data_IF_037332225355
#
_entry.id   IF_037332225355
#
_cell.length_a   1.000
_cell.length_b   1.000
_cell.length_c   1.000
_cell.angle_alpha   90.00
_cell.angle_beta   90.00
_cell.angle_gamma   90.00
#
_symmetry.space_group_name_H-M   'P 1'
#
loop_
_entity.id
_entity.type
_entity.pdbx_description
1 polymer ?
#
# COMPACT_ATOMS: atom_id res chain seq x y z
N UNK A 1 11.19 -49.04 -89.13
CA UNK A 1 11.59 -47.58 -88.93
C UNK A 1 10.23 -46.79 -87.58
N UNK A 2 9.05 -47.26 -88.00
CA UNK A 2 8.16 -46.39 -87.20
C UNK A 2 7.67 -46.93 -85.82
N UNK A 3 7.98 -48.13 -85.22
CA UNK A 3 7.64 -48.89 -84.43
C UNK A 3 8.86 -48.79 -83.52
N UNK A 4 10.08 -48.19 -83.67
CA UNK A 4 11.19 -48.17 -82.80
C UNK A 4 11.47 -46.48 -82.21
N UNK A 5 11.11 -45.62 -83.21
CA UNK A 5 10.20 -44.22 -83.07
C UNK A 5 9.02 -43.65 -82.16
N UNK A 6 8.41 -44.47 -82.18
CA UNK A 6 7.35 -43.96 -81.03
C UNK A 6 7.88 -45.32 -79.79
N UNK A 7 8.36 -46.47 -79.44
CA UNK A 7 9.02 -47.15 -78.58
C UNK A 7 9.68 -45.89 -77.81
N UNK A 8 11.11 -45.26 -78.50
CA UNK A 8 11.53 -44.49 -77.78
C UNK A 8 10.89 -43.10 -77.47
N UNK A 9 9.76 -42.81 -78.32
CA UNK A 9 8.84 -41.46 -77.58
C UNK A 9 8.36 -41.45 -76.20
N UNK A 10 7.28 -43.29 -76.18
CA UNK A 10 6.86 -43.67 -74.90
C UNK A 10 7.70 -43.58 -73.81
N UNK A 11 9.05 -44.04 -74.04
CA UNK A 11 9.99 -44.14 -72.65
C UNK A 11 10.57 -42.56 -72.50
N UNK A 12 10.54 -41.98 -73.52
CA UNK A 12 11.15 -40.39 -73.13
C UNK A 12 9.70 -39.75 -72.18
N UNK A 13 8.35 -39.93 -72.88
CA UNK A 13 7.68 -39.26 -72.11
C UNK A 13 7.34 -40.40 -70.76
N UNK A 14 7.56 -41.43 -70.19
CA UNK A 14 7.71 -42.23 -68.80
C UNK A 14 8.25 -41.73 -68.30
N UNK A 15 10.10 -41.64 -68.64
CA UNK A 15 10.87 -41.20 -67.64
C UNK A 15 10.56 -39.36 -67.65
N UNK A 16 10.02 -38.76 -68.16
CA UNK A 16 9.79 -37.16 -68.23
C UNK A 16 8.67 -37.18 -66.94
N UNK A 17 7.47 -38.13 -67.51
CA UNK A 17 6.39 -38.08 -66.04
C UNK A 17 7.13 -38.71 -64.88
N UNK A 18 8.02 -39.64 -64.66
CA UNK A 18 8.45 -39.59 -63.49
C UNK A 18 9.76 -38.93 -62.67
N UNK A 19 10.31 -37.87 -63.99
CA UNK A 19 10.92 -37.38 -62.98
C UNK A 19 9.55 -35.83 -62.46
N UNK A 20 9.28 -35.81 -63.14
CA UNK A 20 7.63 -34.70 -62.81
C UNK A 20 7.26 -35.46 -61.38
N UNK A 21 6.61 -36.38 -61.55
CA UNK A 21 6.05 -37.09 -60.47
C UNK A 21 7.39 -36.76 -58.83
N UNK A 22 8.56 -37.34 -59.15
CA UNK A 22 9.47 -36.83 -58.32
C UNK A 22 9.46 -35.99 -57.66
N UNK A 23 9.68 -34.90 -58.96
CA UNK A 23 9.45 -33.12 -58.38
C UNK A 23 8.98 -32.87 -57.70
N UNK A 24 7.41 -33.25 -58.03
CA UNK A 24 6.14 -32.89 -57.37
C UNK A 24 6.13 -33.30 -55.82
N UNK A 25 6.54 -34.88 -55.83
CA UNK A 25 6.53 -35.57 -54.10
C UNK A 25 7.44 -34.77 -53.75
N UNK A 26 8.12 -34.47 -54.09
CA UNK A 26 9.71 -33.74 -53.00
C UNK A 26 9.09 -32.14 -52.99
N UNK A 27 8.51 -31.53 -53.66
CA UNK A 27 7.74 -30.31 -53.07
C UNK A 27 6.38 -30.39 -52.61
N UNK A 28 6.23 -31.24 -52.31
CA UNK A 28 4.59 -31.71 -51.35
C UNK A 28 5.45 -31.72 -50.19
N UNK A 29 6.62 -32.84 -50.04
CA UNK A 29 7.10 -33.31 -48.67
C UNK A 29 7.91 -31.88 -48.00
N UNK A 30 8.24 -30.92 -49.03
CA UNK A 30 8.77 -29.61 -48.75
C UNK A 30 7.72 -29.08 -47.70
N UNK A 31 6.71 -28.56 -48.91
CA UNK A 31 5.55 -28.48 -48.35
C UNK A 31 4.67 -28.50 -46.85
N UNK A 32 5.10 -29.79 -46.48
CA UNK A 32 4.08 -30.46 -45.57
C UNK A 32 5.32 -30.36 -44.41
N UNK A 33 6.50 -30.42 -44.41
CA UNK A 33 7.85 -29.90 -43.59
C UNK A 33 7.25 -28.51 -42.87
N UNK A 34 7.43 -27.70 -43.72
CA UNK A 34 7.13 -26.16 -43.73
C UNK A 34 5.97 -25.94 -42.83
N UNK A 35 4.75 -26.59 -43.12
CA UNK A 35 3.36 -26.31 -42.52
C UNK A 35 3.37 -27.24 -40.95
N UNK A 36 4.44 -28.22 -40.87
CA UNK A 36 4.63 -28.36 -39.71
C UNK A 36 5.38 -28.25 -38.75
N UNK A 37 6.47 -27.35 -39.01
CA UNK A 37 7.23 -27.00 -38.38
C UNK A 37 6.46 -25.35 -38.00
N UNK A 38 5.68 -24.82 -38.77
CA UNK A 38 5.08 -23.42 -38.47
C UNK A 38 3.83 -23.64 -37.32
N UNK A 39 3.20 -25.00 -37.65
CA UNK A 39 2.16 -25.88 -36.44
C UNK A 39 2.55 -25.54 -35.46
N UNK A 40 3.99 -26.11 -35.07
CA UNK A 40 4.68 -26.00 -34.13
C UNK A 40 4.67 -24.85 -33.31
N UNK A 41 5.59 -23.71 -34.19
CA UNK A 41 5.73 -22.28 -33.74
C UNK A 41 4.45 -22.06 -33.66
N UNK A 42 3.38 -22.25 -33.90
CA UNK A 42 2.25 -21.63 -33.64
C UNK A 42 1.19 -22.03 -32.69
N UNK A 43 1.66 -23.49 -32.09
CA UNK A 43 1.69 -24.00 -30.63
C UNK A 43 2.58 -23.03 -29.51
N UNK A 44 3.54 -23.01 -30.20
CA UNK A 44 4.53 -22.69 -28.82
C UNK A 44 4.51 -21.35 -28.72
N UNK A 45 3.81 -20.14 -29.25
CA UNK A 45 3.60 -19.41 -28.62
C UNK A 45 1.94 -19.33 -27.97
N UNK A 46 0.93 -19.90 -28.68
CA UNK A 46 -0.27 -20.29 -28.19
C UNK A 46 -0.22 -20.75 -26.59
N UNK A 47 0.59 -21.78 -26.79
CA UNK A 47 1.13 -22.26 -24.64
C UNK A 47 1.22 -20.99 -24.19
N UNK A 48 2.71 -20.28 -24.79
CA UNK A 48 2.98 -19.79 -23.63
C UNK A 48 1.94 -18.45 -23.55
N UNK A 49 1.52 -18.06 -23.94
CA UNK A 49 0.25 -16.86 -24.32
C UNK A 49 -0.73 -17.64 -23.12
N UNK A 50 -1.46 -18.69 -23.26
CA UNK A 50 -2.22 -19.43 -22.66
C UNK A 50 -1.48 -19.70 -20.90
N UNK A 51 -0.25 -19.94 -20.95
CA UNK A 51 0.10 -19.84 -19.72
C UNK A 51 0.52 -18.54 -18.96
N UNK A 52 0.86 -17.47 -20.07
CA UNK A 52 0.85 -16.13 -19.56
C UNK A 52 -0.82 -15.31 -18.77
N UNK A 53 -1.69 -16.32 -19.55
CA UNK A 53 -3.36 -15.93 -19.12
C UNK A 53 -3.42 -16.18 -17.35
N UNK A 54 -2.98 -18.12 -17.74
CA UNK A 54 -3.24 -18.36 -16.07
C UNK A 54 -2.72 -17.53 -14.87
N UNK A 55 -1.67 -16.31 -15.76
CA UNK A 55 -1.00 -15.62 -14.29
C UNK A 55 -2.20 -14.71 -13.87
N UNK A 56 -3.01 -14.35 -14.59
CA UNK A 56 -4.07 -13.43 -14.44
C UNK A 56 -5.12 -13.96 -13.20
N UNK A 57 -4.91 -15.03 -13.31
CA UNK A 57 -5.82 -15.89 -12.42
C UNK A 57 -5.84 -15.75 -11.04
N UNK A 58 -4.70 -15.30 -10.45
CA UNK A 58 -4.33 -14.77 -9.06
C UNK A 58 -3.86 -16.26 -8.20
N UNK A 59 -3.81 -17.46 -9.13
CA UNK A 59 -2.63 -18.39 -8.32
C UNK A 59 -1.57 -19.01 -8.25
N UNK A 60 -0.55 -18.22 -9.23
CA UNK A 60 0.60 -18.18 -9.61
C UNK A 60 1.66 -17.01 -8.88
N UNK A 61 2.29 -17.68 -7.70
CA UNK A 61 3.27 -17.26 -7.26
C UNK A 61 4.27 -15.68 -8.15
N UNK A 62 4.75 -14.80 -7.92
CA UNK A 62 5.78 -14.10 -8.43
C UNK A 62 6.72 -14.86 -9.57
N UNK A 63 7.32 -15.97 -8.32
CA UNK A 63 8.80 -16.48 -9.10
C UNK A 63 8.29 -17.67 -9.79
N UNK A 64 6.90 -17.69 -10.44
CA UNK A 64 6.63 -19.01 -11.27
C UNK A 64 6.12 -17.93 -12.70
N UNK A 65 6.01 -16.75 -12.13
CA UNK A 65 5.72 -15.95 -13.54
C UNK A 65 6.96 -16.06 -14.18
N UNK A 66 8.18 -15.21 -13.32
CA UNK A 66 8.93 -14.86 -14.01
C UNK A 66 10.13 -15.88 -14.76
N UNK A 67 9.94 -17.33 -14.07
CA UNK A 67 9.93 -18.73 -15.00
C UNK A 67 9.85 -18.57 -15.90
N UNK A 68 8.38 -18.79 -16.05
CA UNK A 68 7.21 -18.76 -17.02
C UNK A 68 8.17 -17.64 -18.75
N UNK A 69 7.86 -16.65 -17.80
CA UNK A 69 8.41 -15.46 -19.15
C UNK A 69 9.86 -16.03 -19.64
N UNK A 70 10.83 -16.31 -18.98
CA UNK A 70 12.08 -16.68 -19.31
C UNK A 70 12.42 -18.09 -20.21
N UNK A 71 11.78 -18.64 -19.63
CA UNK A 71 11.55 -20.25 -20.20
C UNK A 71 10.77 -20.20 -21.39
N UNK A 72 9.66 -19.56 -21.45
CA UNK A 72 8.68 -19.36 -22.58
C UNK A 72 9.41 -18.87 -23.77
N UNK A 73 10.18 -18.18 -23.36
CA UNK A 73 11.35 -16.96 -24.36
C UNK A 73 12.34 -17.76 -25.20
N UNK A 74 13.05 -18.39 -23.82
CA UNK A 74 13.85 -19.61 -24.52
C UNK A 74 13.11 -20.41 -25.67
N UNK A 75 12.30 -21.11 -25.34
CA UNK A 75 11.55 -22.14 -25.78
C UNK A 75 11.28 -21.87 -27.27
N UNK A 76 10.79 -20.51 -27.34
CA UNK A 76 9.81 -20.10 -28.81
C UNK A 76 11.18 -19.55 -30.07
N UNK A 77 12.26 -19.05 -29.10
CA UNK A 77 13.74 -18.41 -29.81
C UNK A 77 14.72 -19.71 -29.74
N UNK A 78 14.40 -20.90 -29.66
CA UNK A 78 15.79 -21.82 -29.36
C UNK A 78 16.87 -21.29 -28.80
N UNK A 79 15.94 -20.33 -27.77
CA UNK A 79 17.69 -20.14 -26.70
C UNK A 79 18.26 -20.95 -25.89
N UNK A 80 19.76 -21.25 -25.65
CA UNK A 80 20.31 -21.62 -25.16
C UNK A 80 19.87 -21.69 -23.63
N UNK A 81 19.78 -19.98 -23.42
CA UNK A 81 19.88 -19.63 -21.94
C UNK A 81 18.90 -18.32 -22.03
N UNK A 82 18.48 -17.57 -20.89
CA UNK A 82 17.65 -16.86 -20.72
C UNK A 82 17.83 -16.40 -19.06
N UNK A 83 17.75 -14.61 -19.03
CA UNK A 83 17.42 -13.61 -17.57
C UNK A 83 16.40 -12.94 -17.94
N UNK A 84 16.06 -12.63 -16.71
CA UNK A 84 15.02 -11.41 -16.08
C UNK A 84 15.77 -10.99 -15.15
N UNK A 85 15.32 -9.07 -15.65
CA UNK A 85 15.62 -8.45 -14.30
C UNK A 85 14.67 -7.17 -14.90
N UNK A 86 14.43 -7.33 -13.62
CA UNK A 86 13.42 -6.12 -13.09
C UNK A 86 14.05 -4.51 -12.17
N UNK A 87 13.34 -3.93 -12.65
CA UNK A 87 13.57 -2.68 -11.64
C UNK A 87 13.36 -2.50 -10.63
N UNK A 88 14.27 -1.83 -9.61
CA UNK A 88 13.98 -1.68 -8.26
C UNK A 88 12.93 -0.65 -7.65
N UNK A 89 12.19 -0.59 -6.85
CA UNK A 89 11.52 0.15 -6.63
C UNK A 89 11.72 1.99 -6.98
N UNK A 90 13.07 2.37 -6.90
CA UNK A 90 13.94 3.56 -7.73
C UNK A 90 14.04 4.18 -8.73
N UNK A 91 13.67 2.79 -9.35
CA UNK A 91 14.15 2.99 -11.57
C UNK A 91 15.56 3.09 -11.43
N UNK A 92 16.50 3.09 -10.90
CA UNK A 92 18.03 3.06 -10.83
C UNK A 92 18.82 1.91 -11.00
N UNK A 93 18.34 0.78 -10.27
CA UNK A 93 19.22 -0.56 -10.41
C UNK A 93 18.16 -1.25 -11.24
N UNK A 94 18.67 -2.53 -12.20
CA UNK A 94 18.00 -3.96 -12.17
C UNK A 94 18.64 -4.72 -11.37
N UNK A 95 17.63 -5.86 -11.09
CA UNK A 95 17.85 -6.61 -10.13
C UNK A 95 17.57 -7.76 -10.63
N UNK A 96 18.41 -9.00 -10.88
CA UNK A 96 18.37 -10.50 -11.35
C UNK A 96 17.16 -10.86 -10.76
N UNK A 97 16.00 -11.06 -11.36
CA UNK A 97 15.25 -11.91 -10.81
C UNK A 97 14.99 -13.35 -11.06
N UNK A 98 15.50 -13.70 -11.90
CA UNK A 98 15.98 -15.41 -12.92
C UNK A 98 16.34 -15.51 -13.99
N UNK A 99 16.99 -16.14 -13.98
CA UNK A 99 17.88 -16.82 -14.49
C UNK A 99 18.35 -18.10 -15.04
N UNK A 100 17.88 -18.40 -16.16
CA UNK A 100 18.20 -20.12 -16.74
C UNK A 100 18.95 -20.84 -15.92
N UNK A 101 19.16 -22.08 -15.74
CA UNK A 101 20.05 -22.99 -15.37
C UNK A 101 20.93 -22.75 -16.25
N UNK A 102 22.73 -22.67 -16.21
CA UNK A 102 23.83 -22.48 -17.18
C UNK A 102 23.77 -21.82 -17.87
N UNK A 103 22.86 -19.77 -16.94
CA UNK A 103 23.21 -18.68 -17.83
C UNK A 103 24.39 -18.57 -17.82
N UNK A 104 24.98 -17.80 -19.08
CA UNK A 104 26.26 -17.41 -19.37
C UNK A 104 26.07 -15.70 -18.72
N UNK A 105 27.04 -15.25 -18.04
CA UNK A 105 27.36 -14.08 -17.70
C UNK A 105 26.67 -12.86 -19.14
N UNK A 106 25.87 -12.34 -18.40
CA UNK A 106 25.10 -11.07 -19.66
C UNK A 106 26.12 -9.65 -18.87
N UNK A 107 26.56 -9.75 -17.65
CA UNK A 107 27.32 -8.41 -17.27
C UNK A 107 28.88 -9.32 -16.96
N UNK A 108 29.05 -7.98 -16.77
CA UNK A 108 30.88 -7.98 -16.30
C UNK A 108 31.14 -8.65 -15.25
N UNK A 109 31.98 -9.96 -15.24
CA UNK A 109 32.04 -11.04 -14.11
C UNK A 109 33.78 -10.23 -13.45
N UNK A 110 33.96 -10.02 -12.41
CA UNK A 110 35.36 -9.80 -12.08
C UNK A 110 36.49 -11.14 -12.03
N UNK A 111 37.68 -11.03 -12.74
CA UNK A 111 38.43 -11.52 -12.41
C UNK A 111 38.47 -12.64 -11.34
N UNK A 112 38.32 -12.15 -9.81
CA UNK A 112 38.44 -12.71 -8.87
C UNK A 112 37.61 -13.83 -8.74
N UNK A 113 36.08 -13.65 -9.23
CA UNK A 113 35.04 -14.59 -9.37
C UNK A 113 35.37 -15.71 -10.80
N UNK A 114 35.97 -15.36 -11.42
CA UNK A 114 36.48 -16.41 -12.87
C UNK A 114 37.57 -17.25 -12.36
N UNK A 115 38.66 -16.72 -11.34
CA UNK A 115 39.58 -17.44 -10.77
C UNK A 115 39.25 -18.47 -10.00
N UNK A 116 37.99 -18.26 -9.20
CA UNK A 116 37.15 -19.13 -8.27
C UNK A 116 36.13 -20.30 -8.89
N UNK A 117 35.84 -19.98 -10.13
CA UNK A 117 34.80 -20.76 -10.87
C UNK A 117 35.75 -22.31 -10.95
N UNK A 118 37.32 -22.15 -11.31
CA UNK A 118 37.94 -23.27 -11.30
C UNK A 118 38.22 -24.32 -10.26
N UNK A 119 37.52 -23.47 -8.78
CA UNK A 119 37.39 -24.44 -7.99
C UNK A 119 35.78 -24.62 -6.93
N UNK A 120 35.10 -23.92 -7.30
CA UNK A 120 33.74 -23.94 -7.23
C UNK A 120 32.96 -23.47 -8.43
N UNK A 121 32.40 -24.55 -8.96
CA UNK A 121 31.49 -24.07 -10.44
C UNK A 121 30.55 -23.27 -10.41
N UNK A 122 29.52 -22.84 -8.52
CA UNK A 122 28.53 -22.14 -8.52
C UNK A 122 28.77 -20.79 -7.98
N UNK A 123 30.25 -20.61 -7.92
CA UNK A 123 30.46 -19.26 -7.93
C UNK A 123 30.31 -18.17 -8.93
N UNK A 124 30.39 -18.59 -10.07
CA UNK A 124 29.84 -17.34 -11.29
C UNK A 124 28.00 -17.40 -10.72
N UNK A 125 27.61 -18.50 -10.98
CA UNK A 125 25.89 -18.21 -10.78
C UNK A 125 25.49 -17.96 -9.54
N UNK A 126 26.22 -17.40 -8.16
CA UNK A 126 25.67 -17.45 -7.38
C UNK A 126 26.47 -15.65 -7.14
N UNK A 127 27.07 -15.32 -7.81
CA UNK A 127 27.60 -13.73 -8.07
C UNK A 127 26.42 -13.08 -9.18
N UNK A 128 26.21 -14.18 -10.40
CA UNK A 128 25.27 -13.13 -11.17
C UNK A 128 24.16 -13.24 -10.31
N UNK A 129 22.98 -14.39 -9.69
CA UNK A 129 21.65 -14.03 -8.87
C UNK A 129 21.75 -12.98 -7.96
N UNK A 130 23.10 -12.31 -7.45
CA UNK A 130 23.26 -10.96 -6.70
C UNK A 130 23.61 -10.07 -7.11
N UNK A 131 24.07 -9.56 -8.46
CA UNK A 131 24.70 -8.62 -9.04
C UNK A 131 23.64 -7.66 -9.37
N UNK A 132 23.53 -6.45 -8.89
CA UNK A 132 22.33 -5.68 -9.70
C UNK A 132 23.43 -4.70 -10.74
N UNK A 133 22.47 -4.48 -12.03
CA UNK A 133 23.24 -3.83 -12.56
C UNK A 133 22.31 -2.43 -13.04
N UNK A 134 23.19 -1.27 -13.15
CA UNK A 134 23.21 0.06 -13.04
C UNK A 134 22.53 0.44 -14.30
N UNK A 135 21.38 1.49 -13.90
CA UNK A 135 21.16 2.64 -15.64
C UNK A 135 22.42 2.18 -16.31
N UNK A 136 22.40 2.41 -17.62
CA UNK A 136 23.52 2.67 -18.54
C UNK A 136 24.75 1.76 -18.69
N UNK A 137 24.78 0.89 -17.58
CA UNK A 137 26.09 0.09 -17.57
C UNK A 137 25.80 -0.98 -18.15
N UNK A 138 26.71 -1.69 -18.60
CA UNK A 138 27.04 -3.09 -19.85
C UNK A 138 25.70 -2.95 -20.86
N UNK A 139 25.56 -4.32 -21.20
CA UNK A 139 24.00 -4.35 -22.51
C UNK A 139 22.90 -3.94 -21.63
N UNK A 140 23.02 -4.97 -20.53
CA UNK A 140 21.40 -4.89 -19.69
C UNK A 140 21.24 -3.26 -19.49
N UNK A 141 22.03 -2.68 -18.82
CA UNK A 141 21.64 -1.21 -18.56
C UNK A 141 22.19 -0.44 -19.87
N UNK A 142 22.03 -0.42 -20.32
CA UNK A 142 22.07 0.23 -21.79
C UNK A 142 20.61 0.40 -22.33
N UNK A 143 19.81 -1.00 -22.46
CA UNK A 143 19.08 -1.85 -23.20
C UNK A 143 17.69 -0.78 -22.58
N UNK A 144 18.28 -0.81 -20.94
CA UNK A 144 17.56 -0.10 -20.06
C UNK A 144 17.30 1.30 -20.05
N UNK A 145 18.85 2.02 -20.09
CA UNK A 145 18.38 3.28 -20.63
C UNK A 145 17.51 3.94 -21.45
N UNK A 146 18.24 3.18 -22.80
CA UNK A 146 17.64 3.49 -23.97
C UNK A 146 16.41 3.31 -24.53
N UNK A 147 15.92 2.24 -23.73
CA UNK A 147 14.67 1.69 -24.12
C UNK A 147 14.04 1.11 -25.58
N UNK A 148 15.59 0.75 -26.04
CA UNK A 148 15.50 0.15 -27.72
C UNK A 148 16.13 -1.58 -27.48
N UNK A 149 15.43 -2.12 -28.09
CA UNK A 149 15.58 -3.73 -28.50
C UNK A 149 17.04 -3.87 -29.24
N UNK A 150 17.80 -4.51 -28.10
CA UNK A 150 19.43 -5.38 -29.11
C UNK A 150 19.54 -6.50 -29.92
N UNK A 151 19.68 -6.57 -30.47
CA UNK A 151 20.49 -8.05 -30.93
C UNK A 151 21.79 -7.83 -31.67
N UNK A 152 22.60 -8.79 -30.92
CA UNK A 152 24.10 -8.95 -31.55
C UNK A 152 24.04 -10.49 -31.45
N UNK A 153 24.72 -10.69 -33.03
CA UNK A 153 25.67 -11.52 -33.42
C UNK A 153 27.06 -11.65 -33.80
N UNK A 154 27.85 -12.99 -33.30
CA UNK A 154 29.15 -13.12 -33.84
C UNK A 154 29.47 -12.36 -35.11
N UNK A 155 28.80 -12.67 -36.46
CA UNK A 155 28.97 -11.80 -37.48
C UNK A 155 29.11 -10.33 -37.55
N UNK A 156 28.79 -9.60 -35.95
CA UNK A 156 28.62 -8.33 -36.09
C UNK A 156 29.77 -8.08 -35.46
N UNK A 157 30.43 -6.57 -36.10
CA UNK A 157 31.80 -5.78 -35.59
C UNK A 157 31.17 -4.88 -34.12
N UNK A 158 30.50 -5.31 -33.62
CA UNK A 158 29.77 -4.70 -32.30
C UNK A 158 30.96 -5.33 -30.96
N UNK A 159 31.39 -3.94 -30.46
CA UNK A 159 32.16 -4.19 -29.26
C UNK A 159 31.33 -4.12 -28.23
N UNK A 160 30.38 -3.99 -28.16
CA UNK A 160 29.11 -5.05 -26.87
C UNK A 160 29.66 -6.25 -27.08
N UNK A 161 29.57 -6.78 -27.89
CA UNK A 161 29.46 -8.29 -28.19
C UNK A 161 30.91 -9.10 -27.71
N UNK A 162 31.98 -7.97 -28.10
CA UNK A 162 33.45 -8.17 -27.98
C UNK A 162 33.68 -8.09 -26.29
N UNK A 163 33.07 -6.97 -25.62
CA UNK A 163 32.99 -7.20 -24.39
C UNK A 163 32.87 -7.98 -23.37
N UNK A 164 31.66 -8.86 -24.11
CA UNK A 164 30.73 -9.91 -23.57
C UNK A 164 31.83 -10.97 -23.76
N UNK A 165 32.24 -11.50 -24.79
CA UNK A 165 33.07 -11.96 -25.40
C UNK A 165 34.46 -12.35 -24.45
N UNK A 166 34.82 -11.45 -24.50
CA UNK A 166 35.99 -11.01 -23.40
C UNK A 166 36.12 -11.66 -21.95
N UNK A 167 34.72 -11.36 -21.29
CA UNK A 167 34.63 -11.90 -20.46
C UNK A 167 34.71 -13.48 -19.97
N UNK A 168 33.57 -13.91 -20.51
CA UNK A 168 33.35 -15.76 -20.63
C UNK A 168 33.46 -16.46 -22.01
N UNK A 169 33.99 -15.95 -23.54
CA UNK A 169 33.89 -16.59 -24.73
C UNK A 169 32.71 -17.73 -25.18
N UNK A 170 31.54 -17.65 -24.13
CA UNK A 170 30.14 -18.53 -23.69
C UNK A 170 28.97 -18.05 -24.52
N UNK A 171 29.39 -16.80 -25.03
CA UNK A 171 28.08 -15.99 -25.77
C UNK A 171 28.58 -15.98 -27.36
N UNK A 172 27.73 -16.31 -28.23
CA UNK A 172 28.05 -16.53 -29.72
C UNK A 172 27.02 -15.19 -30.28
N UNK A 173 25.45 -15.56 -29.78
CA UNK A 173 24.57 -14.50 -30.43
C UNK A 173 23.53 -14.28 -28.83
N UNK A 174 23.38 -12.88 -28.98
CA UNK A 174 22.34 -12.53 -28.16
C UNK A 174 21.15 -11.50 -28.58
N UNK A 175 20.30 -11.54 -27.86
CA UNK A 175 18.84 -10.28 -27.84
C UNK A 175 18.48 -10.14 -26.59
N UNK A 176 18.48 -8.97 -26.56
CA UNK A 176 17.97 -7.79 -24.91
C UNK A 176 16.71 -7.23 -25.69
N UNK A 177 15.93 -7.16 -24.46
CA UNK A 177 14.65 -6.15 -24.75
C UNK A 177 14.07 -5.48 -23.68
N UNK A 178 14.04 -4.28 -23.51
CA UNK A 178 13.24 -3.42 -22.18
C UNK A 178 11.55 -4.34 -22.58
N UNK A 179 11.37 -4.85 -20.94
CA UNK A 179 9.93 -4.59 -20.90
C UNK A 179 9.30 -3.40 -20.41
N UNK A 180 8.61 -3.25 -21.39
CA UNK A 180 7.69 -1.84 -21.64
C UNK A 180 6.59 -1.98 -21.50
N UNK A 181 5.77 -1.54 -20.72
CA UNK A 181 4.41 -1.41 -20.64
C UNK A 181 3.55 0.24 -20.84
N UNK A 182 3.01 1.06 -21.41
CA UNK A 182 2.69 2.28 -21.49
C UNK A 182 4.21 3.19 -21.41
N UNK A 183 3.87 3.86 -20.24
CA UNK A 183 5.01 4.47 -19.83
C UNK A 183 5.99 4.13 -18.77
N UNK A 184 5.83 2.87 -18.21
CA UNK A 184 6.64 2.16 -17.44
C UNK A 184 7.41 1.52 -18.08
N UNK A 185 8.31 1.10 -17.46
CA UNK A 185 9.92 0.41 -17.96
C UNK A 185 9.94 -0.41 -16.58
N UNK A 186 9.35 -2.00 -16.59
CA UNK A 186 9.29 -2.26 -15.79
C UNK A 186 11.00 -3.50 -15.95
N UNK A 187 11.93 -3.62 -16.56
CA UNK A 187 12.86 -4.54 -16.41
C UNK A 187 13.19 -4.65 -17.78
N UNK A 188 14.30 -5.92 -18.05
CA UNK A 188 15.12 -6.09 -19.21
C UNK A 188 14.65 -7.80 -19.32
N UNK A 189 14.72 -8.23 -20.09
CA UNK A 189 14.50 -9.59 -20.76
C UNK A 189 15.50 -10.12 -21.68
N UNK A 190 16.53 -11.04 -21.38
CA UNK A 190 17.91 -11.35 -22.18
C UNK A 190 17.87 -12.88 -22.32
N UNK A 191 17.95 -12.98 -23.65
CA UNK A 191 18.02 -14.61 -24.30
C UNK A 191 19.35 -14.56 -24.96
N UNK A 192 20.20 -15.71 -24.90
CA UNK A 192 21.76 -16.09 -25.42
C UNK A 192 21.52 -17.60 -25.77
N UNK A 193 22.68 -17.30 -26.91
CA UNK A 193 23.26 -18.69 -27.54
C UNK A 193 24.59 -18.50 -27.15
N UNK A 194 25.04 -20.15 -27.11
CA UNK A 194 26.26 -20.03 -27.03
C UNK A 194 26.96 -20.62 -28.06
N UNK A 195 28.13 -21.08 -28.67
CA UNK A 195 28.90 -21.29 -30.18
C UNK A 195 28.89 -22.97 -30.25
N UNK A 196 28.06 -23.58 -29.47
CA UNK A 196 27.79 -24.67 -30.06
C UNK A 196 25.89 -24.94 -30.22
N UNK A 197 25.44 -23.68 -30.17
CA UNK A 197 24.12 -23.30 -31.13
C UNK A 197 23.74 -22.71 -31.95
N UNK A 198 22.83 -22.63 -32.57
CA UNK A 198 22.63 -22.01 -34.21
C UNK A 198 22.49 -20.73 -33.27
N UNK A 199 23.23 -19.83 -34.07
CA UNK A 199 23.18 -18.26 -33.76
C UNK A 199 21.61 -18.08 -33.99
N UNK A 200 20.67 -16.73 -33.76
CA UNK A 200 19.80 -16.01 -33.78
C UNK A 200 19.35 -15.61 -35.08
N UNK A 201 18.27 -15.46 -35.48
CA UNK A 201 18.37 -14.72 -37.04
C UNK A 201 17.73 -13.68 -36.48
N UNK A 202 17.56 -12.71 -37.64
CA UNK A 202 16.77 -11.15 -37.77
C UNK A 202 15.10 -11.95 -37.25
N UNK A 203 14.72 -12.88 -38.01
CA UNK A 203 13.21 -13.54 -37.33
C UNK A 203 12.97 -13.57 -36.23
N UNK A 204 14.15 -14.11 -35.41
CA UNK A 204 14.06 -14.68 -34.11
C UNK A 204 13.79 -13.40 -33.22
N UNK A 205 14.70 -12.84 -33.61
CA UNK A 205 14.67 -11.56 -32.98
C UNK A 205 13.22 -10.93 -33.25
N UNK A 206 12.29 -10.28 -34.42
CA UNK A 206 10.91 -9.94 -34.33
C UNK A 206 10.00 -10.70 -33.87
N UNK A 207 9.70 -11.95 -33.02
CA UNK A 207 9.37 -12.90 -32.48
C UNK A 207 9.62 -12.71 -31.14
N UNK A 208 11.04 -12.49 -30.65
CA UNK A 208 11.56 -12.14 -29.35
C UNK A 208 10.92 -10.86 -28.71
N UNK A 209 10.81 -10.04 -29.79
CA UNK A 209 10.05 -8.64 -29.43
C UNK A 209 8.60 -8.97 -28.71
N UNK A 210 8.19 -9.48 -29.53
CA UNK A 210 6.51 -9.78 -29.30
C UNK A 210 6.38 -10.52 -27.94
N UNK A 211 7.13 -11.61 -27.93
CA UNK A 211 7.05 -12.20 -26.62
C UNK A 211 7.35 -11.32 -25.70
N UNK A 212 8.06 -10.55 -25.70
CA UNK A 212 8.64 -9.09 -24.52
C UNK A 212 7.83 -8.31 -24.34
N UNK A 213 6.93 -8.08 -25.19
CA UNK A 213 5.91 -7.10 -25.16
C UNK A 213 4.49 -7.61 -24.25
N UNK A 214 4.18 -9.17 -24.76
CA UNK A 214 3.20 -9.81 -24.47
C UNK A 214 3.96 -10.22 -22.01
N UNK A 215 5.14 -10.27 -22.26
CA UNK A 215 5.40 -10.97 -20.72
C UNK A 215 5.44 -9.36 -20.23
N UNK A 216 5.88 -7.79 -20.71
CA UNK A 216 6.05 -7.06 -20.01
C UNK A 216 4.43 -6.63 -19.54
N UNK A 217 3.07 -6.72 -20.63
CA UNK A 217 1.77 -6.88 -20.08
C UNK A 217 1.11 -7.88 -18.95
N UNK A 218 2.04 -8.72 -18.71
CA UNK A 218 1.66 -9.94 -17.96
C UNK A 218 2.26 -9.57 -16.51
N UNK A 219 3.23 -8.89 -16.62
CA UNK A 219 3.84 -8.80 -15.23
C UNK A 219 3.80 -7.19 -15.01
N UNK A 220 3.03 -6.27 -15.63
CA UNK A 220 2.29 -5.36 -15.09
C UNK A 220 1.07 -5.47 -14.54
N UNK A 221 0.75 -5.88 -15.15
CA UNK A 221 -0.87 -6.78 -14.83
C UNK A 221 -0.54 -7.40 -13.28
N UNK A 222 0.41 -8.39 -13.17
CA UNK A 222 0.65 -9.07 -11.63
C UNK A 222 1.07 -8.44 -11.07
N UNK A 223 1.49 -7.44 -11.31
CA UNK A 223 2.56 -6.21 -10.05
C UNK A 223 0.55 -5.49 -9.70
N UNK A 224 -0.23 -4.80 -10.45
CA UNK A 224 -1.44 -4.43 -9.78
C UNK A 224 -2.02 -5.27 -9.06
N UNK A 225 -2.29 -6.34 -9.56
CA UNK A 225 -3.11 -7.25 -9.56
C UNK A 225 -2.73 -7.49 -7.82
N UNK A 226 -1.07 -7.67 -7.49
CA UNK A 226 -1.11 -7.77 -6.23
C UNK A 226 -0.60 -6.79 -5.67
N UNK A 227 -0.49 -5.47 -5.46
CA UNK A 227 -0.89 -4.35 -5.00
C UNK A 227 -2.32 -3.53 -5.00
N UNK A 228 -3.24 -4.41 -5.61
CA UNK A 228 -4.86 -4.27 -5.06
C UNK A 228 -5.26 -5.36 -4.21
N UNK A 229 -4.35 -6.51 -4.08
CA UNK A 229 -4.97 -7.64 -3.27
C UNK A 229 -4.21 -7.35 -1.64
N UNK A 230 -3.15 -6.83 -1.47
CA UNK A 230 -2.24 -5.77 -0.73
C UNK A 230 -3.27 -4.86 -0.18
N UNK A 231 -3.29 -4.19 -0.85
CA UNK A 231 -4.43 -2.79 -0.15
C UNK A 231 -5.86 -3.31 -0.03
N UNK A 232 -6.53 -4.29 -0.73
CA UNK A 232 -7.60 -5.10 -0.10
C UNK A 232 -7.72 -5.85 1.51
N UNK A 233 -6.27 -6.24 1.59
CA UNK A 233 -5.78 -7.12 3.03
C UNK A 233 -6.00 -5.92 4.23
N UNK A 234 -5.10 -4.92 4.20
CA UNK A 234 -5.30 -3.99 4.63
C UNK A 234 -6.01 -2.79 5.21
N UNK A 235 -7.22 -2.73 4.32
CA UNK A 235 -8.50 -2.09 4.21
C UNK A 235 -8.97 -2.70 5.14
N UNK A 236 -9.33 -4.11 5.10
CA UNK A 236 -9.89 -5.18 5.72
C UNK A 236 -9.37 -5.41 7.22
N UNK A 237 -8.11 -5.12 7.85
CA UNK A 237 -7.73 -5.49 8.80
C UNK A 237 -7.58 -4.05 9.17
N UNK A 238 -7.63 -2.83 8.88
CA UNK A 238 -8.96 -1.08 9.10
C UNK A 238 -9.88 -1.66 9.87
N UNK A 239 -10.63 -2.24 8.88
CA UNK A 239 -12.26 -2.08 9.44
C UNK A 239 -12.50 -2.52 10.28
N UNK A 240 -11.84 -4.01 10.37
CA UNK A 240 -11.90 -4.83 11.78
C UNK A 240 -10.98 -3.88 13.08
N UNK A 241 -10.01 -3.49 12.49
CA UNK A 241 -9.79 -2.43 14.25
C UNK A 241 -11.13 -1.34 14.70
N UNK A 242 -11.50 -0.40 13.37
CA UNK A 242 -12.53 0.16 13.48
C UNK A 242 -13.61 -0.88 14.60
N UNK A 243 -14.33 -1.80 13.92
CA UNK A 243 -15.28 -2.85 14.67
C UNK A 243 -14.84 -2.50 15.98
N UNK A 244 -13.68 -3.46 16.64
CA UNK A 244 -12.91 -3.59 17.43
C UNK A 244 -13.27 -2.27 18.60
N UNK A 245 -12.50 -0.70 18.28
CA UNK A 245 -12.75 0.29 18.48
C UNK A 245 -13.96 1.15 18.57
N UNK A 246 -14.87 0.47 17.98
CA UNK A 246 -16.18 1.08 18.31
C UNK A 246 -16.82 0.44 19.80
N UNK A 247 -16.27 -0.92 20.01
CA UNK A 247 -16.74 -1.41 21.09
C UNK A 247 -16.12 -0.74 22.56
N UNK A 248 -14.97 0.17 21.86
CA UNK A 248 -14.52 0.44 23.45
C UNK A 248 -14.94 1.87 23.55
N UNK A 249 -16.06 2.23 22.74
CA UNK A 249 -16.44 3.32 23.25
C UNK A 249 -17.91 3.47 23.49
N UNK A 250 -18.21 4.41 24.25
CA UNK A 250 -19.97 3.85 25.35
C UNK A 250 -20.56 4.02 23.91
N UNK A 251 -21.93 2.40 24.36
CA UNK A 251 -22.93 2.18 23.72
C UNK A 251 -23.87 3.27 23.43
N UNK A 252 -24.05 4.01 24.85
CA UNK A 252 -25.10 4.80 25.22
C UNK A 252 -24.55 5.51 26.68
N UNK A 253 -25.31 6.95 26.57
CA UNK A 253 -24.94 7.52 27.98
C UNK A 253 -25.75 7.40 28.57
N UNK A 254 -25.00 7.27 30.19
CA UNK A 254 -25.99 6.94 31.14
C UNK A 254 -26.94 7.51 31.77
N UNK A 255 -27.92 7.13 32.64
CA UNK A 255 -29.08 7.35 33.38
C UNK A 255 -28.97 8.37 34.55
N UNK A 256 -28.61 9.60 34.51
CA UNK A 256 -28.23 10.42 35.55
C UNK A 256 -29.21 11.48 36.10
N UNK A 257 -30.03 10.68 37.09
CA UNK A 257 -30.94 12.61 37.67
C UNK A 257 -30.60 12.98 37.91
N UNK A 258 -31.48 13.95 37.21
CA UNK A 258 -31.51 15.62 36.82
C UNK A 258 -30.19 16.15 35.94
N UNK A 259 -29.75 14.83 35.41
CA UNK A 259 -29.01 15.15 33.96
C UNK A 259 -29.36 14.73 32.53
N UNK A 260 -29.36 15.58 31.48
CA UNK A 260 -28.97 15.33 30.19
C UNK A 260 -27.77 14.73 29.57
N UNK A 261 -27.74 13.51 29.17
CA UNK A 261 -26.26 13.11 28.86
C UNK A 261 -26.23 12.97 27.41
N UNK A 262 -25.32 13.46 26.18
CA UNK A 262 -25.06 12.67 24.78
C UNK A 262 -23.74 12.95 24.36
N UNK A 263 -23.64 11.92 23.52
CA UNK A 263 -21.76 11.97 22.77
C UNK A 263 -21.89 11.28 21.85
N UNK A 264 -20.83 11.96 20.87
CA UNK A 264 -20.67 11.26 19.34
C UNK A 264 -19.37 11.65 19.17
N UNK A 265 -18.68 10.05 18.47
CA UNK A 265 -17.61 10.46 17.96
C UNK A 265 -17.88 9.94 16.12
N UNK A 266 -17.19 10.89 15.41
CA UNK A 266 -16.95 10.65 14.22
C UNK A 266 -15.85 10.65 13.73
N UNK A 267 -15.13 9.07 13.15
CA UNK A 267 -13.77 9.44 12.25
C UNK A 267 -13.68 9.62 11.64
N UNK A 268 -12.73 10.85 11.14
CA UNK A 268 -12.27 11.12 9.76
C UNK A 268 -11.38 9.87 9.07
N UNK A 269 -10.76 9.03 9.48
CA UNK A 269 -9.92 7.48 9.16
C UNK A 269 -11.01 6.41 9.26
N UNK A 270 -10.47 5.18 8.92
CA UNK A 270 -10.76 3.75 9.39
C UNK A 270 -10.80 3.75 11.53
N UNK A 271 -9.84 4.75 11.51
CA UNK A 271 -10.07 4.47 13.23
C UNK A 271 -9.24 5.88 14.18
N UNK A 272 -9.94 5.98 14.66
CA UNK A 272 -9.66 7.13 15.49
C UNK A 272 -8.88 7.38 16.68
N UNK A 273 -8.21 8.82 16.59
CA UNK A 273 -7.34 9.05 17.81
C UNK A 273 -7.97 9.80 19.07
N UNK A 274 -9.43 9.83 18.71
CA UNK A 274 -10.40 10.23 19.87
C UNK A 274 -10.94 9.82 20.72
N UNK A 275 -11.29 9.77 22.17
CA UNK A 275 -12.03 8.98 22.96
C UNK A 275 -12.71 9.67 23.69
N UNK A 276 -14.08 9.44 23.86
CA UNK A 276 -14.89 9.31 24.75
C UNK A 276 -15.60 8.75 25.71
N UNK A 277 -16.05 8.61 26.81
CA UNK A 277 -16.43 7.68 27.59
C UNK A 277 -17.30 7.99 29.15
N UNK A 278 -18.14 7.32 29.74
CA UNK A 278 -18.84 7.59 30.52
C UNK A 278 -18.29 6.43 31.69
N UNK A 279 -17.81 6.41 32.55
CA UNK A 279 -17.36 5.69 33.98
C UNK A 279 -17.70 5.64 35.28
N UNK A 280 -18.43 4.79 35.34
CA UNK A 280 -19.33 4.37 37.03
C UNK A 280 -18.29 4.33 38.06
N UNK A 281 -18.13 5.60 38.41
CA UNK A 281 -16.96 5.40 39.74
C UNK A 281 -17.57 4.88 40.96
N UNK A 282 -18.31 5.32 41.80
CA UNK A 282 -19.68 5.22 42.51
C UNK A 282 -21.06 4.72 42.11
N UNK A 283 -21.99 3.88 43.31
CA UNK A 283 -23.49 4.29 43.05
C UNK A 283 -24.31 5.59 42.37
N UNK A 284 -23.39 6.79 42.77
CA UNK A 284 -23.93 8.36 42.92
C UNK A 284 -23.17 8.88 42.25
N UNK A 285 -21.70 8.57 41.64
CA UNK A 285 -21.00 9.25 41.02
C UNK A 285 -20.04 8.43 39.54
N UNK A 286 -20.19 9.40 38.68
CA UNK A 286 -19.91 9.24 37.53
C UNK A 286 -18.09 9.90 36.92
N UNK A 287 -17.55 9.77 36.37
CA UNK A 287 -16.46 9.73 35.62
C UNK A 287 -16.94 10.06 33.72
N UNK A 288 -16.46 11.49 33.30
CA UNK A 288 -16.97 11.65 32.07
C UNK A 288 -15.92 11.81 31.63
N UNK A 289 -15.17 11.74 30.20
CA UNK A 289 -13.86 11.77 29.79
C UNK A 289 -14.27 11.99 28.22
N UNK A 290 -13.12 12.89 28.15
CA UNK A 290 -12.95 13.23 25.90
C UNK A 290 -11.71 13.49 25.97
N UNK A 291 -10.83 13.04 25.09
CA UNK A 291 -9.70 13.47 24.67
C UNK A 291 -9.28 12.82 23.12
N UNK A 292 -8.03 13.47 23.01
CA UNK A 292 -7.63 13.14 21.70
C UNK A 292 -5.93 13.07 21.83
N UNK A 293 -5.84 12.20 21.00
CA UNK A 293 -4.12 11.61 21.20
C UNK A 293 -3.47 12.10 19.39
N UNK A 294 -2.33 13.09 19.79
CA UNK A 294 -2.09 13.43 18.75
C UNK A 294 -1.14 12.57 17.70
N UNK A 295 -1.62 12.87 16.58
CA UNK A 295 -1.57 11.93 15.50
C UNK A 295 -2.77 11.34 14.65
N UNK A 296 -2.50 10.22 13.56
CA UNK A 296 -3.39 9.61 13.19
C UNK A 296 -3.44 8.46 12.45
N UNK A 297 -4.54 7.83 13.12
CA UNK A 297 -4.93 6.16 12.55
C UNK A 297 -4.27 5.40 13.08
N UNK A 298 -3.39 4.43 12.87
CA UNK A 298 -3.48 2.87 13.66
C UNK A 298 -2.57 3.38 15.38
N UNK A 299 -1.25 4.11 15.15
CA UNK A 299 -0.90 4.63 16.26
C UNK A 299 -1.34 5.46 17.44
N UNK A 300 -2.22 6.48 17.11
CA UNK A 300 -2.93 7.16 17.74
C UNK A 300 -4.38 6.40 18.61
N UNK A 301 -4.87 5.71 17.79
CA UNK A 301 -5.75 4.17 18.20
C UNK A 301 -5.46 3.30 19.00
N UNK A 302 -3.89 3.14 19.15
CA UNK A 302 -3.23 2.03 19.95
C UNK A 302 -3.22 3.00 21.22
N UNK A 303 -2.63 3.95 21.38
CA UNK A 303 -2.82 5.00 22.35
C UNK A 303 -3.58 5.60 23.11
N UNK A 304 -5.04 5.53 21.85
CA UNK A 304 -6.73 5.71 22.85
C UNK A 304 -6.83 4.59 23.58
N UNK A 305 -6.69 3.25 23.17
CA UNK A 305 -6.94 2.09 23.53
C UNK A 305 -6.50 2.07 25.11
N UNK A 306 -5.13 2.11 25.14
CA UNK A 306 -4.48 2.00 26.14
C UNK A 306 -4.55 3.06 27.40
N UNK A 307 -5.14 4.58 26.65
CA UNK A 307 -5.56 5.49 27.89
C UNK A 307 -6.74 5.23 28.47
N UNK A 308 -7.90 4.64 27.67
CA UNK A 308 -8.86 3.77 27.80
C UNK A 308 -9.12 2.92 29.12
N UNK A 309 -7.97 2.13 28.58
CA UNK A 309 -8.10 0.84 29.58
C UNK A 309 -7.44 1.94 31.25
N UNK A 310 -6.36 2.35 31.01
CA UNK A 310 -5.60 2.78 32.03
C UNK A 310 -6.53 3.99 33.08
N UNK A 311 -7.47 4.94 32.03
CA UNK A 311 -8.27 5.71 33.30
C UNK A 311 -9.63 5.11 33.85
N UNK A 312 -10.03 4.05 32.89
CA UNK A 312 -11.22 3.10 33.65
C UNK A 312 -10.59 2.25 34.99
N UNK A 313 -9.14 2.46 34.67
CA UNK A 313 -8.86 1.60 35.96
C UNK A 313 -8.37 2.19 37.30
N UNK A 314 -7.97 3.50 36.68
CA UNK A 314 -7.33 4.68 37.43
C UNK A 314 -9.07 5.05 38.62
N UNK A 315 -9.87 5.34 37.44
CA UNK A 315 -10.79 6.33 37.97
C UNK A 315 -11.76 6.29 39.28
N UNK A 316 -12.12 4.85 39.41
CA UNK A 316 -12.97 4.51 40.79
C UNK A 316 -11.90 4.92 42.21
N UNK A 317 -10.23 4.99 42.19
CA UNK A 317 -9.85 5.35 42.79
C UNK A 317 -9.91 6.52 43.87
N UNK A 318 -10.07 7.34 43.04
CA UNK A 318 -10.22 9.08 43.54
C UNK A 318 -11.65 9.58 43.39
N UNK A 319 -12.01 10.30 44.28
CA UNK A 319 -12.79 11.54 44.25
C UNK A 319 -12.33 12.77 43.74
N UNK A 320 -10.97 13.34 43.14
CA UNK A 320 -10.53 14.40 42.60
C UNK A 320 -10.25 14.04 40.92
N UNK A 321 -10.62 14.37 40.17
CA UNK A 321 -10.68 14.70 38.77
C UNK A 321 -8.50 14.74 38.23
N UNK A 322 -8.39 16.26 38.61
CA UNK A 322 -6.62 16.26 39.35
C UNK A 322 -5.98 14.95 39.26
N UNK A 323 -6.34 14.08 40.26
CA UNK A 323 -5.72 12.92 40.55
C UNK A 323 -5.95 11.89 40.22
N UNK A 324 -6.90 11.89 39.70
CA UNK A 324 -7.15 10.56 38.53
C UNK A 324 -6.06 11.04 37.65
N UNK A 325 -6.18 12.19 36.46
CA UNK A 325 -5.46 12.17 35.57
C UNK A 325 -3.35 12.48 35.95
N UNK A 326 -3.16 12.91 37.09
CA UNK A 326 -2.25 12.76 37.29
C UNK A 326 -1.58 11.13 37.62
N UNK A 327 -2.54 9.92 38.10
CA UNK A 327 -2.09 8.42 38.01
C UNK A 327 -2.45 8.54 36.49
N UNK A 328 -3.13 8.47 35.91
CA UNK A 328 -3.25 8.09 34.52
C UNK A 328 -1.70 8.48 33.57
N UNK A 329 -1.52 9.79 33.78
CA UNK A 329 -0.11 10.71 33.28
C UNK A 329 1.53 9.64 33.71
N UNK A 330 0.89 9.31 34.97
CA UNK A 330 2.14 8.88 35.13
C UNK A 330 2.26 7.01 34.86
N UNK A 331 1.32 6.48 34.79
CA UNK A 331 1.09 5.14 33.64
C UNK A 331 1.48 5.36 32.57
N UNK A 332 1.12 6.45 32.12
CA UNK A 332 1.19 6.06 30.51
C UNK A 332 2.09 6.99 29.82
N UNK A 333 2.68 7.67 30.43
CA UNK A 333 4.12 8.06 30.55
C UNK A 333 5.47 7.40 29.86
N UNK A 334 5.86 6.69 30.48
CA UNK A 334 6.38 5.51 29.94
C UNK A 334 6.04 5.04 29.14
N UNK A 335 5.68 4.80 28.46
CA UNK A 335 5.01 3.68 26.93
C UNK A 335 4.39 4.87 26.14
N UNK A 336 4.37 6.23 26.32
CA UNK A 336 4.23 6.91 25.56
C UNK A 336 5.47 7.28 24.82
N UNK A 337 5.30 7.03 23.26
CA UNK A 337 6.78 7.81 22.64
C UNK A 337 7.19 9.80 22.84
N UNK A 338 8.16 10.13 22.87
CA UNK A 338 8.41 11.53 22.92
C UNK A 338 7.84 12.77 22.01
N UNK A 339 7.49 12.41 20.52
CA UNK A 339 6.80 13.00 19.60
C UNK A 339 5.04 12.70 20.08
N UNK A 340 4.55 12.30 20.88
CA UNK A 340 3.41 12.01 21.25
C UNK A 340 2.46 12.08 22.41
N UNK A 341 1.37 12.92 22.69
CA UNK A 341 0.73 13.25 23.63
C UNK A 341 -0.60 12.88 23.39
N UNK A 342 -1.44 13.29 24.88
CA UNK A 342 -2.93 13.30 24.88
C UNK A 342 -3.11 14.20 25.18
N UNK A 343 -3.99 15.22 24.74
CA UNK A 343 -4.93 16.25 25.39
C UNK A 343 -6.50 15.17 26.50
N UNK A 344 -6.84 15.77 27.51
CA UNK A 344 -8.18 15.40 27.87
C UNK A 344 -8.91 16.16 28.36
N UNK A 345 -9.79 16.45 28.75
CA UNK A 345 -10.85 16.68 29.56
C UNK A 345 -11.36 16.06 30.74
N UNK A 346 -11.54 15.53 31.81
CA UNK A 346 -12.06 14.31 32.81
C UNK A 346 -12.79 15.39 33.78
N UNK A 347 -14.09 14.99 33.84
CA UNK A 347 -14.82 15.77 34.88
C UNK A 347 -15.55 14.19 35.76
N UNK A 348 -16.04 14.89 37.01
CA UNK A 348 -16.34 13.70 37.79
C UNK A 348 -18.14 14.32 38.18
N UNK A 349 -19.24 13.50 37.99
CA UNK A 349 -19.90 14.41 38.13
C UNK A 349 -21.11 13.16 39.53
N UNK A 350 -21.78 14.33 40.38
CA UNK A 350 -21.87 13.41 41.74
C UNK A 350 -23.85 14.31 41.41
N UNK A 351 -24.57 13.17 41.40
CA UNK A 351 -25.86 13.08 41.43
C UNK A 351 -26.61 13.67 41.97
N UNK A 352 -26.14 14.19 43.58
CA UNK A 352 -26.80 15.04 44.39
C UNK A 352 -26.16 16.09 44.27
N UNK A 353 -25.32 16.63 43.61
CA UNK A 353 -24.05 17.77 43.54
C UNK A 353 -24.49 18.69 42.43
N UNK A 354 -24.50 20.27 42.64
CA UNK A 354 -25.03 21.29 40.96
C UNK A 354 -23.15 21.04 40.68
N UNK A 355 -22.54 20.88 41.36
CA UNK A 355 -20.98 21.11 41.50
C UNK A 355 -20.70 19.89 40.22
N UNK A 356 -19.51 20.18 38.99
CA UNK A 356 -18.91 19.12 38.52
C UNK A 356 -17.33 19.41 39.03
N UNK A 357 -16.79 17.99 38.90
CA UNK A 357 -15.14 18.55 39.10
C UNK A 357 -14.50 18.39 37.71
N UNK A 358 -14.06 19.28 37.43
CA UNK A 358 -13.35 18.93 35.93
C UNK A 358 -11.39 19.26 36.65
N UNK A 359 -11.10 18.34 35.65
CA UNK A 359 -9.85 18.56 35.82
C UNK A 359 -8.99 18.35 33.89
N UNK A 360 -8.69 19.58 33.38
CA UNK A 360 -8.20 19.53 32.34
C UNK A 360 -6.46 19.38 31.69
N UNK A 361 -6.32 17.95 30.88
CA UNK A 361 -4.56 17.81 30.73
C UNK A 361 -4.97 18.56 29.08
N UNK A 362 -4.53 19.59 29.18
CA UNK A 362 -3.97 20.21 27.51
C UNK A 362 -5.52 20.00 26.50
N UNK A 363 -6.36 19.91 26.76
CA UNK A 363 -7.27 19.57 26.00
C UNK A 363 -8.29 21.08 25.93
N UNK A 364 -8.75 21.04 24.88
CA UNK A 364 -9.97 22.58 24.31
C UNK A 364 -10.35 22.74 24.96
N UNK A 365 -11.03 23.41 25.81
CA UNK A 365 -11.67 24.52 26.91
C UNK A 365 -13.60 24.18 26.95
N UNK A 366 -13.69 23.35 27.64
CA UNK A 366 -15.26 23.56 27.17
C UNK A 366 -15.71 24.64 27.57
N UNK A 367 -17.22 24.57 26.97
CA UNK A 367 -17.95 25.57 26.64
C UNK A 367 -19.24 25.35 27.47
N UNK A 368 -19.34 26.81 28.37
CA UNK A 368 -20.24 26.61 29.44
C UNK A 368 -21.77 27.46 28.61
N UNK A 369 -22.98 26.91 28.34
CA UNK A 369 -24.03 27.47 28.04
C UNK A 369 -24.58 28.00 29.82
N UNK A 370 -24.73 29.14 29.93
CA UNK A 370 -25.57 29.86 31.13
C UNK A 370 -27.19 30.19 30.39
N UNK A 371 -28.17 29.39 30.90
CA UNK A 371 -29.37 29.50 30.68
C UNK A 371 -30.37 30.73 31.18
N UNK A 372 -29.50 31.39 32.25
CA UNK A 372 -30.59 32.23 32.77
C UNK A 372 -29.80 33.75 32.19
N UNK A 373 -28.43 33.50 31.31
CA UNK A 373 -27.58 35.11 30.73
C UNK A 373 -27.83 34.61 29.17
N UNK A 374 -28.55 33.15 28.60
CA UNK A 374 -28.33 33.31 27.05
C UNK A 374 -26.87 33.62 26.63
N UNK A 375 -25.61 33.12 27.59
CA UNK A 375 -24.81 33.29 26.96
C UNK A 375 -23.27 32.01 27.44
N UNK A 376 -22.58 31.89 26.57
CA UNK A 376 -21.57 31.03 26.74
C UNK A 376 -20.40 31.39 26.64
N UNK A 377 -19.59 30.90 27.91
CA UNK A 377 -18.03 31.45 28.65
C UNK A 377 -17.64 29.48 28.38
N UNK A 378 -16.02 29.92 28.29
CA UNK A 378 -14.79 29.12 28.08
C UNK A 378 -14.85 28.78 29.52
N UNK A 379 -14.84 27.71 30.12
CA UNK A 379 -14.18 27.10 30.80
C UNK A 379 -12.44 26.25 30.77
N UNK A 380 -12.21 26.97 31.27
CA UNK A 380 -10.47 27.33 30.64
C UNK A 380 -9.24 27.18 32.00
N UNK A 381 -9.85 25.81 33.23
CA UNK A 381 -8.55 26.01 33.61
C UNK A 381 -7.37 25.37 33.24
N UNK A 382 -6.17 25.92 34.57
CA UNK A 382 -4.62 25.51 34.15
C UNK A 382 -4.59 24.07 33.24
N UNK A 383 -3.83 23.85 32.42
CA UNK A 383 -3.52 22.13 32.56
C UNK A 383 -2.32 21.65 31.17
N UNK A 384 -1.75 20.71 31.51
CA UNK A 384 -0.36 20.20 30.44
C UNK A 384 -1.18 18.69 29.79
N UNK A 385 -1.14 18.60 28.68
CA UNK A 385 -1.63 17.13 27.92
C UNK A 385 -0.26 15.78 28.84
N UNK A 386 -1.29 14.91 28.80
CA UNK A 386 -0.71 13.45 29.50
C UNK A 386 0.38 12.81 28.71
N UNK A 387 1.71 12.65 28.83
CA UNK A 387 2.22 11.89 28.38
C UNK A 387 3.88 13.18 27.85
N UNK A 388 3.88 14.03 28.13
CA UNK A 388 4.60 15.46 28.15
C UNK A 388 5.70 15.36 29.26
N UNK A 389 5.31 15.20 30.39
CA UNK A 389 6.18 15.24 31.49
C UNK A 389 5.66 14.38 32.02
N UNK A 390 6.85 13.62 33.39
CA UNK A 390 6.62 12.23 34.23
C UNK A 390 6.03 12.35 35.06
N UNK A 391 5.25 13.81 35.76
CA UNK A 391 4.48 13.88 36.72
C UNK A 391 5.16 15.41 37.73
N UNK A 392 6.14 15.80 37.59
CA UNK A 392 6.75 16.97 38.55
C UNK A 392 5.62 18.14 38.35
N UNK A 393 5.79 18.50 37.00
CA UNK A 393 5.21 19.72 36.23
C UNK A 393 3.56 19.25 36.43
N UNK A 394 3.50 18.24 35.50
CA UNK A 394 1.99 17.98 35.23
C UNK A 394 1.20 17.70 36.46
N UNK A 395 1.69 17.60 37.56
CA UNK A 395 0.82 17.26 38.58
C UNK A 395 0.66 19.12 39.37
N UNK A 396 1.80 19.45 39.43
CA UNK A 396 1.73 20.85 39.90
C UNK A 396 0.75 21.95 38.99
N UNK A 397 0.63 22.02 37.77
CA UNK A 397 -0.24 22.41 36.79
C UNK A 397 -1.67 22.09 36.60
N UNK A 398 -2.01 20.79 36.79
CA UNK A 398 -2.95 20.19 36.63
C UNK A 398 -4.03 20.04 37.68
N UNK A 399 -5.11 21.01 38.01
CA UNK A 399 -5.97 21.06 39.60
C UNK A 399 -7.33 20.59 38.91
N UNK A 400 -7.81 20.50 40.24
CA UNK A 400 -9.41 20.36 40.43
C UNK A 400 -9.83 21.74 40.06
N UNK A 401 -10.91 22.30 39.24
CA UNK A 401 -11.39 22.97 39.10
C UNK A 401 -13.16 22.93 39.13
N UNK A 402 -13.96 23.62 39.96
CA UNK A 402 -15.03 23.06 40.27
C UNK A 402 -16.34 24.04 39.23
N UNK A 403 -17.01 23.59 38.34
CA UNK A 403 -18.00 23.96 37.38
C UNK A 403 -19.51 24.08 38.04
N UNK A 404 -19.91 25.19 38.48
CA UNK A 404 -21.61 25.27 38.96
C UNK A 404 -22.39 24.83 37.84
N UNK A 405 -23.46 23.71 37.46
CA UNK A 405 -24.36 24.01 36.84
C UNK A 405 -26.20 24.17 37.50
N UNK A 406 -26.64 25.17 36.74
CA UNK A 406 -27.68 25.54 37.28
C UNK A 406 -28.87 25.09 36.26
N UNK A 407 -30.28 24.98 36.73
CA UNK A 407 -31.12 23.82 36.15
C UNK A 407 -31.26 24.88 34.62
N UNK A 408 -30.96 23.91 33.13
CA UNK A 408 -30.96 24.79 32.27
C UNK A 408 -30.00 25.15 31.49
N UNK A 409 -28.36 25.06 32.65
CA UNK A 409 -26.91 25.25 31.86
C UNK A 409 -26.49 23.68 31.36
N UNK A 410 -25.65 23.76 30.13
CA UNK A 410 -25.21 22.83 29.38
C UNK A 410 -23.48 23.06 29.54
N UNK A 411 -22.78 22.06 29.72
CA UNK A 411 -21.50 22.06 29.68
C UNK A 411 -20.99 21.41 28.36
N UNK A 412 -20.78 22.02 27.21
CA UNK A 412 -19.82 21.04 26.09
C UNK A 412 -18.78 20.63 26.30
N UNK A 413 -18.14 19.38 25.80
CA UNK A 413 -17.12 18.91 25.45
C UNK A 413 -16.80 18.90 23.81
N UNK A 414 -15.70 19.22 23.56
CA UNK A 414 -15.07 18.74 21.93
C UNK A 414 -14.17 18.67 21.26
N UNK A 415 -13.70 18.35 20.89
CA UNK A 415 -11.98 17.97 20.17
C UNK A 415 -11.81 19.17 19.20
N UNK A 416 -10.79 19.31 18.64
CA UNK A 416 -10.63 20.42 17.68
C UNK A 416 -10.61 19.94 16.06
N UNK A 417 -11.33 18.62 16.18
CA UNK A 417 -11.92 18.55 14.50
C UNK A 417 -13.05 19.25 14.38
N UNK A 418 -13.90 19.55 15.31
CA UNK A 418 -15.10 20.39 15.86
C UNK A 418 -14.65 21.81 14.87
N UNK A 419 -13.70 22.24 15.14
CA UNK A 419 -13.51 23.76 15.17
C UNK A 419 -12.26 24.52 14.06
N UNK A 420 -11.51 22.76 14.07
CA UNK A 420 -10.26 23.31 12.65
C UNK A 420 -11.85 22.48 11.15
N UNK A 421 -12.53 21.98 11.39
CA UNK A 421 -13.33 21.55 10.54
C UNK A 421 -13.01 22.77 9.22
N UNK A 422 -12.93 21.96 8.12
CA UNK A 422 -12.35 23.23 6.95
C UNK A 422 -13.51 23.43 5.67
N UNK A 423 -13.79 24.17 5.28
CA UNK A 423 -14.77 24.13 4.24
C UNK A 423 -14.25 23.89 3.08
N UNK A 424 -14.60 24.34 1.53
CA UNK A 424 -13.88 24.21 0.50
C UNK A 424 -13.10 25.74 0.06
N UNK A 425 -12.79 26.14 0.76
CA UNK A 425 -12.25 27.74 0.72
C UNK A 425 -10.95 27.06 1.42
N UNK A 426 -11.02 26.35 2.30
CA UNK A 426 -10.02 26.17 3.69
C UNK A 426 -9.83 27.07 4.57
N UNK A 427 -11.58 27.67 4.75
CA UNK A 427 -11.70 28.30 6.13
C UNK A 427 -12.23 27.34 7.05
N UNK A 428 -11.54 27.63 8.19
CA UNK A 428 -11.78 26.54 9.65
C UNK A 428 -13.18 27.31 10.01
N UNK A 429 -13.96 26.01 10.28
CA UNK A 429 -15.35 25.93 11.15
C UNK A 429 -15.09 27.02 12.61
N UNK A 430 -14.42 27.14 13.10
CA UNK A 430 -13.64 28.14 14.41
C UNK A 430 -14.66 27.77 15.58
N UNK A 431 -14.33 28.56 16.49
CA UNK A 431 -14.66 28.59 17.76
C UNK A 431 -16.68 29.34 18.13
N UNK A 432 -16.59 30.39 17.01
CA UNK A 432 -17.28 31.66 16.69
C UNK A 432 -18.74 30.84 16.56
N UNK A 433 -18.51 29.89 15.17
CA UNK A 433 -19.62 29.64 15.00
C UNK A 433 -20.60 28.22 16.05
N UNK A 434 -19.29 27.18 16.52
CA UNK A 434 -19.76 26.58 17.80
C UNK A 434 -20.50 27.40 18.92
N UNK A 435 -19.94 28.64 19.11
CA UNK A 435 -20.63 29.35 20.28
C UNK A 435 -22.04 29.61 19.64
N UNK A 436 -22.03 30.02 18.58
CA UNK A 436 -23.69 30.92 17.63
C UNK A 436 -24.26 29.33 17.68
N UNK A 437 -23.84 28.08 17.37
CA UNK A 437 -25.24 26.97 17.17
C UNK A 437 -25.60 26.77 18.50
N UNK A 438 -24.26 27.05 19.57
CA UNK A 438 -24.92 26.08 21.17
C UNK A 438 -25.74 27.08 21.38
N UNK A 439 -25.75 28.49 21.14
CA UNK A 439 -26.69 29.37 21.63
C UNK A 439 -28.05 29.51 21.02
N UNK A 440 -28.09 28.47 20.25
CA UNK A 440 -28.87 28.85 18.93
C UNK A 440 -29.92 27.43 19.00
N UNK A 441 -29.20 26.48 19.90
CA UNK A 441 -30.20 25.34 20.25
C UNK A 441 -30.21 25.59 22.17
N UNK A 442 -30.32 27.00 23.11
CA UNK A 442 -30.73 26.87 23.70
C UNK A 442 -32.23 26.90 23.86
N UNK A 443 -32.20 25.53 25.05
CA UNK A 443 -33.33 24.90 25.90
C UNK A 443 -33.23 23.37 25.20
N UNK A 444 -33.09 23.24 24.22
CA UNK A 444 -32.71 21.91 23.32
C UNK A 444 -32.28 20.64 25.00
N UNK A 445 -32.66 19.56 24.18
CA UNK A 445 -31.98 18.61 24.93
C UNK A 445 -30.43 18.52 24.43
N UNK A 446 -29.65 17.38 25.63
CA UNK A 446 -28.75 17.52 24.98
C UNK A 446 -27.94 16.48 23.53
N UNK A 447 -28.88 15.73 23.44
CA UNK A 447 -28.74 15.24 22.00
C UNK A 447 -29.18 16.09 21.08
N UNK A 448 -30.34 17.03 20.89
CA UNK A 448 -30.35 18.03 19.64
C UNK A 448 -29.09 18.55 19.43
N UNK A 449 -28.72 19.56 20.84
CA UNK A 449 -27.33 20.35 20.86
C UNK A 449 -26.26 19.31 19.94
N UNK A 450 -25.82 18.10 20.30
CA UNK A 450 -24.95 17.25 19.36
C UNK A 450 -25.24 17.37 18.17
N UNK A 451 -26.58 16.74 17.95
CA UNK A 451 -27.16 16.70 16.60
C UNK A 451 -26.63 17.95 15.72
N UNK A 452 -27.02 19.20 16.16
CA UNK A 452 -27.28 20.19 15.47
C UNK A 452 -25.92 20.69 15.17
N UNK A 453 -24.55 20.45 16.24
CA UNK A 453 -23.33 20.63 15.62
C UNK A 453 -23.07 20.22 15.14
N UNK A 454 -23.51 18.74 15.11
CA UNK A 454 -22.69 17.97 13.82
C UNK A 454 -23.03 17.97 12.34
N UNK A 455 -24.31 18.33 12.46
CA UNK A 455 -25.43 19.07 10.95
C UNK A 455 -24.63 20.31 10.86
N UNK A 456 -24.21 21.44 11.66
CA UNK A 456 -23.69 22.66 11.00
C UNK A 456 -22.49 22.32 10.72
N UNK A 457 -21.51 21.51 11.50
CA UNK A 457 -19.79 21.63 11.15
C UNK A 457 -20.15 20.73 9.21
N UNK A 458 -20.78 19.57 9.55
CA UNK A 458 -21.14 18.86 7.78
C UNK A 458 -21.57 19.47 6.99
N UNK A 459 -22.34 20.46 7.25
CA UNK A 459 -22.97 21.58 6.37
C UNK A 459 -22.07 22.87 5.90
N UNK A 460 -21.08 23.00 7.10
CA UNK A 460 -20.46 23.70 6.62
C UNK A 460 -19.18 22.97 5.33
N UNK A 461 -18.17 21.59 5.95
CA UNK A 461 -17.39 20.88 5.04
C UNK A 461 -17.81 20.92 3.76
N UNK A 462 -19.06 20.40 3.72
CA UNK A 462 -19.57 20.25 2.43
C UNK A 462 -19.22 18.99 1.82
N UNK A 463 -18.62 19.33 0.63
CA UNK A 463 -17.51 18.24 -0.32
C UNK A 463 -16.82 17.57 -0.16
N UNK A 464 -15.67 18.27 1.37
CA UNK A 464 -14.77 18.15 1.26
C UNK A 464 -14.67 16.94 2.40
N UNK A 465 -13.45 16.27 2.27
CA UNK A 465 -12.92 14.99 3.46
C UNK A 465 -12.65 15.72 4.74
N UNK A 466 -13.54 14.94 5.49
CA UNK A 466 -12.96 15.09 6.79
C UNK A 466 -11.66 15.23 6.91
N UNK A 467 -10.92 16.53 7.52
CA UNK A 467 -9.66 16.57 8.63
C UNK A 467 -8.80 15.85 9.36
N UNK A 468 -9.91 15.69 10.43
CA UNK A 468 -9.83 15.06 11.77
C UNK A 468 -10.88 14.72 12.25
N UNK A 469 -10.99 13.65 13.50
CA UNK A 469 -11.80 12.99 14.41
C UNK A 469 -12.95 14.35 15.19
N UNK A 470 -14.07 13.83 14.83
CA UNK A 470 -14.91 15.20 15.82
C UNK A 470 -16.05 14.25 16.83
N UNK A 471 -15.22 14.79 18.03
CA UNK A 471 -15.96 14.14 19.21
C UNK A 471 -16.41 15.41 20.13
N UNK A 472 -17.76 14.81 20.86
CA UNK A 472 -18.71 15.92 21.01
C UNK A 472 -19.10 15.32 22.46
N UNK A 473 -19.07 15.75 23.46
CA UNK A 473 -20.12 15.60 24.58
C UNK A 473 -20.64 16.35 25.01
N UNK A 474 -21.99 16.37 25.50
CA UNK A 474 -22.87 17.80 26.15
C UNK A 474 -23.57 17.18 27.57
N UNK A 475 -23.27 17.81 28.53
CA UNK A 475 -24.12 17.48 29.89
C UNK A 475 -24.94 18.93 29.91
N UNK A 476 -26.00 18.33 30.34
CA UNK A 476 -27.53 19.39 30.66
C UNK A 476 -27.66 19.27 31.62
N UNK A 477 -28.20 19.83 32.70
CA UNK A 477 -29.12 19.78 34.02
C UNK A 477 -30.38 20.25 33.69
N UNK A 478 -31.30 19.18 34.26
CA UNK A 478 -32.47 19.18 33.55
C UNK A 478 -33.41 19.71 35.47
#
# INVERSE_FOLDING_TARGET
MSSVLLTGLVIALAIGWAFFVRKQQRTIAQLKHAREELQLEESRVFDFLHGLGAAFSGDLHPSDLHRLIVEGAMRIVDAHAGALYLSDRTGKMLLPTFLSPGCPPLVEVPKSILMQSGTNPSAVDSFLRLQPVKVGEGLLGLVWEKQEPVFLSSNDDDSRLADLKSSTQLIDSVMVAPLLYGSQNLGVLAVANGPMSTPFTPADFIVFQSIVEQSAFALCNAIVYSEAAEKRRIDRDLETARDIQRILLPAAPPDIPGYEIAGVNIPASQVSGDYYDYIPIAPDRFGIAIADVCGKGVPASLIMAMCRSVLRSVAPSSSSAAKVLHQVNRQLYPDIREDMFISMAYLILEKSSENLLLARAGHDAPLLYRAATRSVQKVNPPGMALGIDSGSVFDRVTGDFTVHLERGDSLILYTDGVTEALDTNGIEFGISRLIEVIQGSAGESAQAVVAQVTEKVRSFVGSQPQNDDITLVAIRKV
#
